data_IF_764869060127
#
_entry.id   IF_764869060127
#
_cell.length_a   1.000
_cell.length_b   1.000
_cell.length_c   1.000
_cell.angle_alpha   90.00
_cell.angle_beta   90.00
_cell.angle_gamma   90.00
#
_symmetry.space_group_name_H-M   'P 1'
#
loop_
_entity.id
_entity.type
_entity.pdbx_description
1 polymer ?
#
# COMPACT_ATOMS: atom_id res chain seq x y z
N UNK A 1 14.61 -10.76 -4.49
CA UNK A 1 14.20 -12.14 -3.34
C UNK A 1 13.82 -10.98 -1.84
N UNK A 2 12.94 -11.00 -0.85
CA UNK A 2 12.77 -10.27 0.13
C UNK A 2 13.80 -10.14 0.89
N UNK A 3 14.36 -9.47 1.57
CA UNK A 3 15.20 -9.97 2.50
C UNK A 3 14.84 -10.44 3.89
N UNK A 4 15.77 -11.43 4.24
CA UNK A 4 15.40 -12.37 5.23
C UNK A 4 15.30 -11.08 6.20
N UNK A 5 14.67 -11.87 7.54
CA UNK A 5 14.68 -10.77 8.77
C UNK A 5 15.85 -10.25 9.47
N UNK A 6 16.81 -10.75 9.33
CA UNK A 6 18.33 -10.69 9.85
C UNK A 6 19.08 -8.84 9.19
N UNK A 7 18.59 -9.86 7.55
CA UNK A 7 19.36 -8.43 6.98
C UNK A 7 17.97 -7.70 6.67
N UNK A 8 16.53 -7.38 7.21
CA UNK A 8 15.64 -6.70 6.65
C UNK A 8 15.88 -5.79 8.16
N UNK A 9 16.12 -6.10 9.68
CA UNK A 9 16.54 -5.91 10.96
C UNK A 9 17.58 -4.95 10.40
N UNK A 10 18.86 -5.24 10.17
CA UNK A 10 19.84 -4.47 10.11
C UNK A 10 19.72 -3.53 9.07
N UNK A 11 19.38 -3.09 7.60
CA UNK A 11 18.64 -2.39 6.87
C UNK A 11 17.85 -1.33 7.64
N UNK A 12 16.94 -1.40 8.00
CA UNK A 12 16.29 -0.91 9.28
C UNK A 12 16.88 0.09 10.38
N UNK A 13 17.83 -0.56 11.10
CA UNK A 13 18.88 -0.18 12.18
C UNK A 13 19.86 0.94 11.56
N UNK A 14 20.22 0.47 10.19
CA UNK A 14 21.11 1.26 9.73
C UNK A 14 20.27 2.89 9.65
N UNK A 15 19.21 3.46 9.53
CA UNK A 15 18.45 4.69 10.03
C UNK A 15 18.42 5.02 11.05
N UNK A 16 18.73 4.28 11.93
CA UNK A 16 18.52 4.62 13.77
C UNK A 16 19.30 5.41 14.57
N UNK A 17 18.63 5.62 15.91
CA UNK A 17 20.08 6.56 16.38
C UNK A 17 21.04 5.83 17.29
N UNK A 18 21.34 5.47 18.32
CA UNK A 18 22.31 5.01 19.15
C UNK A 18 21.58 4.59 19.93
N UNK A 19 20.50 4.19 20.48
CA UNK A 19 19.47 3.75 20.95
C UNK A 19 18.50 2.72 20.49
N UNK A 20 18.58 3.04 19.20
CA UNK A 20 17.94 1.95 18.12
C UNK A 20 16.69 2.25 18.00
N UNK A 21 16.17 3.99 17.51
CA UNK A 21 15.07 4.83 17.96
C UNK A 21 14.61 4.77 16.33
N UNK A 22 13.89 4.99 15.49
CA UNK A 22 14.26 5.19 13.87
C UNK A 22 13.45 7.16 13.92
N UNK A 23 14.35 7.85 12.98
CA UNK A 23 13.63 9.73 12.95
C UNK A 23 11.99 9.15 13.01
N UNK A 24 11.59 10.12 13.95
CA UNK A 24 10.05 10.87 13.90
C UNK A 24 9.80 11.83 12.37
N UNK A 25 10.64 11.91 11.61
CA UNK A 25 10.68 12.88 10.60
C UNK A 25 9.70 12.98 9.68
N UNK A 26 8.91 11.72 9.23
CA UNK A 26 8.11 11.47 8.46
C UNK A 26 6.42 11.23 8.83
N UNK A 27 6.40 11.00 10.36
CA UNK A 27 5.54 11.40 11.07
C UNK A 27 4.83 12.75 11.36
N UNK A 28 5.88 13.79 11.75
CA UNK A 28 5.71 14.66 12.34
C UNK A 28 5.45 16.02 11.19
N UNK A 29 5.34 15.92 9.81
CA UNK A 29 4.99 16.61 9.21
C UNK A 29 3.68 16.89 8.72
N UNK A 30 2.51 17.90 8.51
CA UNK A 30 1.49 17.71 8.33
C UNK A 30 0.33 17.93 8.91
N UNK A 31 -0.95 18.82 8.49
CA UNK A 31 -2.18 18.50 9.01
C UNK A 31 -2.55 17.49 9.92
N UNK A 32 -2.70 16.25 9.21
CA UNK A 32 -3.14 15.19 9.35
C UNK A 32 -2.46 13.95 10.44
N UNK A 33 -1.28 14.30 10.82
CA UNK A 33 -0.31 13.76 11.92
C UNK A 33 -1.34 13.34 13.45
N UNK A 34 -1.49 12.67 13.93
CA UNK A 34 -1.98 12.82 15.52
C UNK A 34 -0.92 12.91 16.42
N UNK A 35 0.39 13.24 15.96
CA UNK A 35 1.97 13.91 16.58
C UNK A 35 2.36 14.86 16.27
N UNK A 36 2.73 15.47 17.87
CA UNK A 36 3.18 16.86 17.32
C UNK A 36 4.93 16.28 17.31
N UNK A 37 5.91 17.82 16.38
CA UNK A 37 7.29 17.52 16.17
C UNK A 37 7.74 17.49 17.97
N UNK A 38 7.13 18.53 18.81
CA UNK A 38 8.17 17.96 20.24
C UNK A 38 8.05 17.32 21.06
N UNK A 39 7.60 16.09 20.71
CA UNK A 39 7.08 14.91 21.44
C UNK A 39 6.14 14.30 21.18
N UNK A 40 6.19 12.84 21.55
CA UNK A 40 4.35 12.09 21.24
C UNK A 40 3.69 12.64 21.53
N UNK A 41 2.51 14.13 21.39
CA UNK A 41 1.90 14.30 21.60
C UNK A 41 0.43 14.43 20.79
N UNK A 42 -0.95 13.89 21.25
CA UNK A 42 -1.80 14.13 20.41
C UNK A 42 -1.95 15.23 20.14
N UNK A 43 -2.38 15.89 18.74
CA UNK A 43 -2.98 16.98 18.51
C UNK A 43 -4.54 16.87 19.02
N UNK A 44 -4.53 18.43 19.23
CA UNK A 44 -5.89 18.95 19.88
C UNK A 44 -7.18 18.74 18.28
N UNK A 45 -8.14 17.93 18.94
CA UNK A 45 -9.11 17.45 17.82
C UNK A 45 -9.74 18.84 17.36
N UNK A 46 -9.94 19.31 16.09
CA UNK A 46 -10.21 19.86 15.44
C UNK A 46 -11.90 20.06 15.44
N UNK A 47 -12.45 21.29 15.26
CA UNK A 47 -13.54 21.56 15.22
C UNK A 47 -14.03 20.63 13.30
N UNK A 48 -15.53 20.26 13.46
CA UNK A 48 -16.15 20.11 12.22
C UNK A 48 -15.85 21.03 11.45
N UNK A 49 -15.70 20.80 9.77
CA UNK A 49 -15.70 21.44 8.95
C UNK A 49 -16.67 21.18 8.01
N UNK A 50 -17.51 21.80 7.77
CA UNK A 50 -18.67 21.64 6.38
C UNK A 50 -19.33 22.57 5.98
N UNK A 51 -19.27 22.11 4.25
CA UNK A 51 -18.89 20.79 3.72
C UNK A 51 -17.42 20.15 4.13
N UNK A 52 -17.44 19.52 3.76
CA UNK A 52 -15.99 18.81 3.88
C UNK A 52 -15.43 18.99 2.54
N UNK A 53 -14.17 19.28 2.74
CA UNK A 53 -13.13 19.20 1.51
C UNK A 53 -13.56 18.22 0.43
N UNK A 54 -13.53 18.07 -0.69
CA UNK A 54 -13.96 17.52 -1.66
C UNK A 54 -12.40 16.30 -2.01
N UNK A 55 -12.92 15.01 -1.98
CA UNK A 55 -11.79 14.12 -2.89
C UNK A 55 -11.03 14.52 -3.69
N UNK A 56 -9.78 13.94 -4.24
CA UNK A 56 -9.30 14.10 -5.15
C UNK A 56 -10.19 12.73 -6.04
N UNK A 57 -10.89 13.20 -7.32
CA UNK A 57 -11.70 12.64 -8.24
C UNK A 57 -13.35 12.62 -8.51
N UNK A 58 -13.61 13.46 -7.17
CA UNK A 58 -15.16 13.40 -6.83
C UNK A 58 -15.99 13.85 -7.86
N UNK A 59 -15.30 14.87 -8.90
CA UNK A 59 -15.45 15.13 -10.21
C UNK A 59 -14.79 13.68 -11.06
N UNK A 60 -15.59 13.06 -11.67
CA UNK A 60 -14.77 11.72 -12.70
C UNK A 60 -13.64 12.84 -13.35
N UNK A 61 -13.86 13.36 -14.16
CA UNK A 61 -13.44 14.20 -15.28
C UNK A 61 -12.15 14.84 -14.82
N UNK A 62 -11.39 14.76 -13.50
CA UNK A 62 -10.22 15.19 -12.93
C UNK A 62 -9.62 14.45 -11.97
N UNK A 63 -9.95 13.26 -12.12
CA UNK A 63 -9.49 11.85 -11.89
C UNK A 63 -7.81 11.28 -12.26
N UNK A 64 -7.16 11.53 -11.24
CA UNK A 64 -5.82 11.04 -11.62
C UNK A 64 -5.37 9.68 -11.68
N UNK A 65 -6.80 8.63 -11.09
CA UNK A 65 -6.20 7.93 -10.85
C UNK A 65 -7.41 7.06 -12.66
N UNK A 66 -8.21 7.69 -13.04
CA UNK A 66 -8.56 7.35 -14.58
C UNK A 66 -7.92 8.00 -15.20
N UNK A 67 -6.94 9.03 -15.46
CA UNK A 67 -5.97 9.62 -16.09
C UNK A 67 -4.77 8.84 -16.52
N UNK A 68 -4.62 7.82 -15.38
CA UNK A 68 -3.25 6.69 -15.34
C UNK A 68 -3.78 5.28 -15.10
N UNK A 69 -5.02 5.21 -15.95
CA UNK A 69 -5.97 3.78 -16.10
C UNK A 69 -4.92 2.58 -17.11
N UNK A 70 -3.98 3.20 -17.84
CA UNK A 70 -2.80 2.25 -18.46
C UNK A 70 -1.61 2.07 -17.52
N UNK A 71 -1.06 2.69 -16.72
CA UNK A 71 -0.29 2.63 -15.63
C UNK A 71 -0.50 1.18 -14.59
N UNK A 72 0.40 0.28 -14.62
CA UNK A 72 0.41 -0.68 -13.74
C UNK A 72 1.23 -1.47 -13.81
N UNK A 73 1.59 -2.76 -13.19
CA UNK A 73 2.12 -3.88 -13.07
C UNK A 73 1.51 -5.34 -13.65
N UNK A 74 0.42 -4.87 -13.87
CA UNK A 74 -0.63 -6.07 -14.49
C UNK A 74 -2.33 -5.59 -14.62
N UNK A 75 -3.09 -6.38 -15.11
CA UNK A 75 -4.05 -5.74 -16.22
C UNK A 75 -4.68 -7.12 -16.38
N UNK A 76 -6.41 -6.96 -16.06
CA UNK A 76 -7.19 -7.03 -16.66
C UNK A 76 -8.56 -6.86 -17.58
N UNK A 77 -9.61 -7.15 -17.77
CA UNK A 77 -10.40 -6.39 -18.93
C UNK A 77 -10.98 -4.57 -17.36
N UNK A 78 -11.30 -5.21 -16.11
CA UNK A 78 -11.62 -4.44 -15.55
C UNK A 78 -11.03 -3.72 -14.24
N UNK A 79 -9.73 -4.86 -13.75
CA UNK A 79 -9.00 -4.13 -12.74
C UNK A 79 -7.52 -3.98 -13.28
N UNK A 80 -7.19 -3.10 -12.34
CA UNK A 80 -4.88 -2.84 -12.89
C UNK A 80 -4.13 -3.23 -11.39
N UNK A 81 -3.32 -3.61 -11.28
CA UNK A 81 -2.72 -3.52 -10.23
C UNK A 81 -1.33 -2.43 -10.40
N UNK A 82 -0.86 -1.87 -9.50
CA UNK A 82 -0.11 -0.85 -9.50
C UNK A 82 1.15 -1.38 -8.20
N UNK A 83 2.54 -1.33 -8.23
CA UNK A 83 3.56 -1.09 -7.49
C UNK A 83 4.11 0.20 -6.83
N UNK A 84 3.74 0.57 -5.20
CA UNK A 84 3.96 1.92 -4.70
C UNK A 84 5.72 1.49 -4.30
N UNK A 85 6.48 2.82 -5.06
CA UNK A 85 7.54 2.97 -4.80
C UNK A 85 7.82 4.04 -3.79
N UNK A 86 9.06 3.68 -3.49
CA UNK A 86 9.62 4.68 -1.94
C UNK A 86 8.62 4.03 -0.53
N UNK A 87 8.31 3.31 -0.89
CA UNK A 87 7.52 2.40 1.32
C UNK A 87 9.11 1.74 1.80
N UNK A 88 8.76 1.58 2.93
CA UNK A 88 9.66 1.25 3.57
C UNK A 88 9.57 -0.69 4.13
N UNK A 89 8.35 -0.94 3.84
CA UNK A 89 8.06 -2.25 3.79
C UNK A 89 8.89 -3.45 2.60
N UNK A 90 8.75 -4.55 2.86
CA UNK A 90 9.29 -5.05 1.44
C UNK A 90 8.25 -4.96 0.24
N UNK A 91 6.87 -4.88 0.02
CA UNK A 91 6.10 -4.55 -1.15
C UNK A 91 5.06 -3.86 -0.39
N UNK A 92 4.68 -3.25 -1.58
CA UNK A 92 3.32 -2.09 -1.19
C UNK A 92 2.77 -2.59 -2.70
N UNK A 93 1.45 -2.84 -3.09
CA UNK A 93 0.83 -3.19 -4.21
C UNK A 93 -0.82 -1.88 -4.19
N UNK A 94 -1.46 -2.31 -4.80
CA UNK A 94 -2.48 -1.26 -4.55
C UNK A 94 -3.51 -1.66 -6.37
N UNK A 95 -4.57 -1.92 -5.66
CA UNK A 95 -5.52 -2.64 -6.71
C UNK A 95 -6.61 -1.85 -7.13
N UNK A 96 -6.57 -1.32 -8.08
CA UNK A 96 -7.81 -0.02 -8.93
C UNK A 96 -8.91 -0.74 -9.70
N UNK A 97 -9.87 -0.82 -9.70
CA UNK A 97 -10.68 -0.55 -10.96
C UNK A 97 -10.14 0.08 -12.09
N UNK A 98 -10.10 -0.09 -13.14
CA UNK A 98 -9.65 0.70 -14.61
C UNK A 98 -11.09 1.65 -14.98
N UNK A 99 -12.30 1.58 -14.46
CA UNK A 99 -13.22 2.54 -14.54
C UNK A 99 -13.30 3.78 -13.29
N UNK A 100 -13.91 4.86 -12.85
CA UNK A 100 -14.00 5.05 -12.16
C UNK A 100 -15.65 4.72 -11.47
N UNK A 101 -14.58 3.94 -10.44
CA UNK A 101 -15.76 3.65 -8.96
C UNK A 101 -15.49 3.98 -7.76
N UNK A 102 -15.96 4.17 -6.95
CA UNK A 102 -15.83 3.52 -5.41
C UNK A 102 -15.96 3.13 -4.47
N UNK A 103 -16.08 2.21 -3.71
CA UNK A 103 -16.41 1.00 -3.15
C UNK A 103 -18.05 1.12 -2.73
N UNK A 104 -19.15 2.06 -2.72
CA UNK A 104 -20.19 1.93 -2.97
C UNK A 104 -20.36 2.16 -4.13
N UNK A 105 -19.88 1.94 -5.27
CA UNK A 105 -20.36 2.23 -6.55
C UNK A 105 -20.25 1.12 -7.65
N UNK A 106 -19.75 -0.08 -6.41
CA UNK A 106 -19.34 -1.37 -7.43
C UNK A 106 -20.82 -2.34 -7.01
N UNK A 107 -21.02 -2.82 -8.22
CA UNK A 107 -21.74 -3.86 -8.66
C UNK A 107 -21.18 -5.11 -7.35
N UNK A 108 -22.24 -6.26 -7.78
CA UNK A 108 -22.42 -7.35 -7.00
C UNK A 108 -21.24 -7.94 -7.35
N UNK A 109 -20.84 -7.99 -8.92
CA UNK A 109 -19.85 -8.71 -9.60
C UNK A 109 -18.91 -8.31 -10.06
N UNK A 110 -18.51 -7.02 -9.84
CA UNK A 110 -17.36 -6.04 -9.40
C UNK A 110 -16.55 -6.67 -7.80
N UNK A 111 -17.80 -6.58 -7.05
CA UNK A 111 -17.30 -6.77 -5.49
C UNK A 111 -16.90 -7.94 -5.47
N UNK A 112 -17.86 -9.23 -5.72
CA UNK A 112 -17.12 -10.39 -5.97
C UNK A 112 -16.04 -10.63 -6.54
N UNK A 113 -15.66 -9.90 -7.67
CA UNK A 113 -14.36 -10.04 -8.32
C UNK A 113 -13.13 -9.44 -7.68
N UNK A 114 -13.47 -8.44 -6.84
CA UNK A 114 -12.66 -7.64 -5.96
C UNK A 114 -12.20 -8.67 -4.76
N UNK A 115 -13.60 -9.19 -3.89
CA UNK A 115 -13.12 -10.18 -3.28
C UNK A 115 -12.21 -11.44 -4.02
N UNK A 116 -12.49 -11.91 -5.06
CA UNK A 116 -11.50 -13.00 -5.33
C UNK A 116 -10.11 -12.17 -5.59
N UNK A 117 -9.85 -11.36 -6.64
CA UNK A 117 -8.54 -10.37 -6.45
C UNK A 117 -8.14 -10.24 -4.99
N UNK A 118 -8.47 -10.21 -4.67
CA UNK A 118 -7.46 -9.93 -2.91
C UNK A 118 -7.60 -11.36 -2.65
N UNK A 119 -8.16 -12.05 -2.06
CA UNK A 119 -7.79 -13.76 -1.69
C UNK A 119 -6.33 -13.90 -2.72
N UNK A 120 -6.64 -13.73 -3.66
CA UNK A 120 -5.30 -14.68 -5.05
C UNK A 120 -4.14 -13.21 -4.52
N UNK A 121 -4.06 -12.48 -4.33
CA UNK A 121 -2.79 -11.49 -4.17
C UNK A 121 -2.29 -11.42 -2.27
N UNK A 122 -3.16 -11.41 -1.85
CA UNK A 122 -2.96 -12.28 -0.02
C UNK A 122 -2.10 -13.07 -0.11
N UNK A 123 -2.62 -14.38 -1.42
CA UNK A 123 -1.91 -15.94 -1.19
C UNK A 123 -0.81 -15.78 -1.58
N UNK A 124 -0.40 -14.60 -2.63
CA UNK A 124 0.66 -14.64 -3.63
C UNK A 124 1.73 -13.95 -2.84
N UNK A 125 1.26 -13.04 -2.21
CA UNK A 125 2.21 -11.98 -1.25
C UNK A 125 2.94 -12.84 0.00
N UNK A 126 2.02 -13.40 0.72
CA UNK A 126 2.33 -14.79 1.92
C UNK A 126 3.30 -15.90 1.22
N UNK A 127 3.16 -15.79 -0.08
CA UNK A 127 4.50 -16.77 -0.51
C UNK A 127 5.78 -16.66 -1.02
N UNK A 128 5.46 -15.35 -0.39
CA UNK A 128 6.96 -14.23 -1.13
C UNK A 128 8.05 -14.76 0.26
N UNK A 129 9.48 -15.61 -0.22
CA UNK A 129 10.22 -15.49 0.91
C UNK A 129 10.41 -14.40 2.10
N UNK A 130 10.42 -14.55 3.31
CA UNK A 130 10.69 -13.89 4.49
C UNK A 130 9.13 -12.81 4.42
N UNK A 131 8.10 -12.65 3.69
CA UNK A 131 7.60 -12.31 4.30
C UNK A 131 6.27 -13.23 5.32
N UNK A 132 6.05 -12.94 6.42
CA UNK A 132 4.93 -13.36 7.29
C UNK A 132 3.53 -13.05 6.85
N UNK A 133 2.99 -12.24 6.98
CA UNK A 133 1.64 -11.67 6.10
C UNK A 133 1.43 -10.81 5.21
N UNK A 134 0.23 -10.78 4.56
CA UNK A 134 -0.17 -9.65 4.01
C UNK A 134 -1.26 -8.99 4.40
N UNK A 135 -1.25 -7.41 4.70
CA UNK A 135 -2.26 -6.81 5.62
C UNK A 135 -3.34 -6.36 4.02
N UNK A 136 -4.35 -5.88 4.19
CA UNK A 136 -4.95 -5.30 3.00
C UNK A 136 -5.66 -4.13 3.70
N UNK A 137 -5.99 -2.97 3.20
CA UNK A 137 -6.47 -1.77 3.85
C UNK A 137 -7.17 -1.03 2.44
N UNK A 138 -8.32 -0.59 2.73
CA UNK A 138 -8.96 0.62 2.33
C UNK A 138 -9.23 1.81 2.74
N UNK A 139 -8.61 3.13 2.33
CA UNK A 139 -8.08 4.43 2.82
C UNK A 139 -8.56 4.88 1.71
N UNK A 140 -9.62 5.56 2.02
CA UNK A 140 -10.54 6.36 0.89
C UNK A 140 -10.94 7.94 1.17
N UNK A 141 -9.67 8.51 2.67
CA UNK A 141 -10.09 10.17 2.70
C UNK A 141 -9.06 11.12 1.29
N UNK A 142 -8.39 10.37 0.62
CA UNK A 142 -7.78 10.97 -0.48
C UNK A 142 -8.18 10.81 -1.51
N UNK A 143 -9.18 9.81 -1.88
CA UNK A 143 -9.16 9.67 -3.58
C UNK A 143 -10.69 9.05 -3.17
N UNK A 144 -11.28 9.66 -4.24
CA UNK A 144 -13.14 8.35 -4.54
C UNK A 144 -13.02 7.46 -5.76
N UNK A 145 -11.84 7.56 -6.96
CA UNK A 145 -11.42 6.21 -7.25
C UNK A 145 -11.05 4.96 -6.11
N UNK A 146 -11.65 4.08 -6.16
CA UNK A 146 -11.41 2.87 -5.00
C UNK A 146 -9.92 2.25 -5.42
N UNK A 147 -9.46 2.05 -4.56
CA UNK A 147 -7.90 1.83 -4.67
C UNK A 147 -7.76 1.15 -2.87
N UNK A 148 -7.46 -0.30 -3.30
CA UNK A 148 -7.02 -1.50 -2.35
C UNK A 148 -5.25 -1.73 -1.85
N UNK A 149 -5.35 -1.46 -0.64
CA UNK A 149 -3.79 -1.41 -0.61
C UNK A 149 -3.44 -2.60 0.09
N UNK A 150 -2.59 -3.14 -0.56
CA UNK A 150 -1.35 -4.53 0.19
C UNK A 150 -0.61 -4.20 0.60
N UNK A 151 -0.18 -4.15 1.73
CA UNK A 151 1.11 -4.26 2.63
C UNK A 151 1.99 -5.61 2.93
N UNK A 152 2.77 -6.03 2.78
CA UNK A 152 3.80 -7.21 2.90
C UNK A 152 4.61 -6.81 4.14
N UNK A 153 4.28 -7.56 5.63
CA UNK A 153 4.75 -7.55 6.55
C UNK A 153 5.88 -8.52 6.22
N UNK A 154 7.45 -8.01 6.69
CA UNK A 154 8.31 -8.99 7.16
C UNK A 154 8.16 -10.26 7.29
N UNK A 155 8.87 -10.81 7.68
CA UNK A 155 8.82 -12.42 8.83
C UNK A 155 9.86 -11.81 10.00
N UNK A 156 9.38 -12.05 10.87
CA UNK A 156 10.58 -11.97 12.25
C UNK A 156 10.01 -10.42 12.91
N UNK A 157 9.17 -9.38 12.60
CA UNK A 157 9.11 -7.74 12.73
C UNK A 157 7.53 -8.06 13.12
N UNK A 158 7.38 -8.72 14.31
CA UNK A 158 6.01 -8.65 15.05
C UNK A 158 5.65 -7.16 15.50
N UNK A 159 6.03 -6.93 15.68
CA UNK A 159 6.29 -5.31 15.84
C UNK A 159 5.49 -4.44 15.18
N UNK A 160 6.12 -4.36 13.86
CA UNK A 160 5.21 -4.23 12.65
C UNK A 160 3.71 -4.36 12.62
N UNK A 161 3.16 -4.26 13.37
CA UNK A 161 1.29 -4.67 13.44
C UNK A 161 0.75 -3.87 12.74
N UNK A 162 -0.28 -5.06 12.20
CA UNK A 162 -1.03 -4.34 11.07
C UNK A 162 -1.52 -3.47 11.17
N UNK A 163 -2.69 -2.56 12.14
CA UNK A 163 -2.86 -1.70 12.81
C UNK A 163 -1.64 -0.10 12.76
N UNK A 164 -0.79 -0.29 12.52
CA UNK A 164 0.17 0.26 12.92
C UNK A 164 1.13 0.72 11.16
N UNK A 165 0.61 -0.66 10.64
CA UNK A 165 1.92 -1.15 9.68
C UNK A 165 2.19 0.13 8.52
N UNK A 166 1.41 0.81 8.20
CA UNK A 166 1.63 1.96 7.68
C UNK A 166 2.54 3.14 8.45
N UNK A 167 1.73 3.73 9.51
CA UNK A 167 2.66 4.29 10.13
C UNK A 167 4.07 4.07 10.13
N UNK A 168 4.44 2.05 10.70
CA UNK A 168 5.53 1.84 10.48
C UNK A 168 6.19 2.08 8.86
N UNK A 169 6.10 2.21 8.17
CA UNK A 169 6.25 1.86 6.72
C UNK A 169 7.02 3.50 6.24
N UNK A 170 5.95 4.24 6.88
CA UNK A 170 6.50 5.78 6.84
C UNK A 170 7.43 6.56 7.45
N UNK A 171 8.15 5.39 8.63
CA UNK A 171 9.06 5.67 9.63
C UNK A 171 10.57 4.64 8.94
N UNK A 172 10.39 3.43 8.35
CA UNK A 172 11.24 3.24 7.87
C UNK A 172 12.30 3.66 6.82
N UNK A 173 13.81 3.41 6.75
CA UNK A 173 14.14 3.56 5.50
C UNK A 173 13.40 3.00 4.06
N UNK A 174 14.01 3.49 2.84
CA UNK A 174 13.32 3.13 1.49
C UNK A 174 13.73 1.54 1.27
N UNK A 175 12.87 0.56 1.23
CA UNK A 175 13.12 -0.81 0.81
C UNK A 175 13.96 -0.98 -0.65
N UNK A 176 15.15 -1.59 -0.83
CA UNK A 176 15.67 -1.95 -2.08
C UNK A 176 14.64 -2.19 -2.87
N UNK A 177 14.62 -1.01 -4.36
CA UNK A 177 13.89 -0.93 -5.51
C UNK A 177 13.91 -2.50 -6.03
N UNK A 178 15.02 -3.05 -6.31
CA UNK A 178 15.41 -3.95 -7.28
C UNK A 178 15.10 -5.67 -6.71
N UNK A 179 14.85 -5.41 -5.53
CA UNK A 179 13.84 -6.62 -4.47
C UNK A 179 12.21 -6.24 -4.79
N UNK A 180 12.07 -5.20 -4.51
CA UNK A 180 10.71 -5.00 -4.16
C UNK A 180 10.50 -5.13 -5.72
N UNK A 181 10.79 -4.56 -6.39
CA UNK A 181 10.47 -5.72 -7.91
C UNK A 181 10.42 -6.56 -8.47
N UNK A 182 11.33 -7.25 -8.12
CA UNK A 182 10.86 -8.51 -8.29
C UNK A 182 10.64 -9.55 -7.78
N UNK A 183 10.08 -9.35 -6.34
CA UNK A 183 8.64 -9.49 -5.70
C UNK A 183 7.57 -9.36 -6.53
N UNK A 184 7.25 -7.75 -6.65
CA UNK A 184 6.28 -7.69 -7.52
C UNK A 184 5.86 -8.93 -8.43
N UNK A 185 7.41 -9.18 -9.57
CA UNK A 185 7.16 -9.60 -10.74
C UNK A 185 6.76 -11.29 -10.46
N UNK A 186 7.09 -11.81 -9.33
CA UNK A 186 6.87 -12.91 -8.79
C UNK A 186 5.32 -13.28 -8.38
N UNK A 187 4.83 -12.43 -8.02
CA UNK A 187 3.48 -12.21 -7.46
C UNK A 187 2.33 -11.78 -8.71
N UNK A 188 2.99 -11.13 -9.79
CA UNK A 188 2.26 -10.70 -10.78
C UNK A 188 1.91 -12.42 -11.62
N UNK A 189 3.32 -12.54 -11.65
CA UNK A 189 3.24 -14.38 -12.65
C UNK A 189 2.58 -15.33 -11.91
N UNK A 190 2.51 -15.33 -10.66
CA UNK A 190 1.52 -16.01 -9.97
C UNK A 190 0.20 -16.00 -10.07
N UNK A 191 -0.20 -14.19 -9.85
CA UNK A 191 -1.91 -13.80 -9.87
C UNK A 191 -1.94 -14.35 -11.91
N UNK A 192 -1.16 -13.73 -13.04
CA UNK A 192 -1.22 -14.33 -14.36
C UNK A 192 -1.49 -16.11 -14.45
N UNK A 193 -0.96 -16.85 -13.70
CA UNK A 193 -1.01 -18.08 -13.80
C UNK A 193 -2.27 -18.83 -12.94
N UNK A 194 -2.43 -18.28 -11.74
CA UNK A 194 -4.27 -18.35 -10.97
C UNK A 194 -4.98 -17.66 -11.30
N UNK A 195 -5.53 -16.70 -11.90
CA UNK A 195 -6.58 -16.02 -12.02
C UNK A 195 -6.59 -14.90 -13.25
N UNK A 196 -5.46 -15.17 -14.24
CA UNK A 196 -5.48 -14.55 -15.67
C UNK A 196 -5.40 -13.25 -15.56
N UNK A 197 -5.57 -12.40 -16.33
CA UNK A 197 -5.06 -11.06 -17.18
C UNK A 197 -3.70 -10.91 -17.66
N UNK A 198 -2.93 -10.10 -17.97
CA UNK A 198 -1.62 -9.91 -17.92
C UNK A 198 -0.76 -9.10 -17.35
N UNK A 199 0.24 -9.17 -17.76
CA UNK A 199 1.32 -8.33 -17.45
C UNK A 199 1.21 -6.81 -17.89
N UNK A 200 1.91 -5.79 -17.77
CA UNK A 200 2.34 -4.74 -17.72
C UNK A 200 3.40 -4.95 -19.41
N UNK A 201 3.31 -4.52 -20.51
CA UNK A 201 4.58 -4.62 -21.49
C UNK A 201 5.99 -3.81 -20.79
N UNK A 202 6.88 -4.51 -20.85
CA UNK A 202 8.72 -4.12 -20.46
C UNK A 202 8.91 -2.23 -21.21
#
# INVERSE_FOLDING_TARGET
MALRHDEFYEHAIAAADGDRRLPLSRMTGGDISPFEPDGLRVSPLRPPVLPEPARQGEDPSDCDACGRRGEGIWFDARWRLTRIAGVGVPLVLMLHPRDHYDMADLTDELAAELGVLTTHLVRHIQALPNISRAHVYRIGDGGAHLHIWFFARPEGQSQLYGSWLVVWDDLLPEYPADIADADARIVVDALVASYGGSRAAD
#
